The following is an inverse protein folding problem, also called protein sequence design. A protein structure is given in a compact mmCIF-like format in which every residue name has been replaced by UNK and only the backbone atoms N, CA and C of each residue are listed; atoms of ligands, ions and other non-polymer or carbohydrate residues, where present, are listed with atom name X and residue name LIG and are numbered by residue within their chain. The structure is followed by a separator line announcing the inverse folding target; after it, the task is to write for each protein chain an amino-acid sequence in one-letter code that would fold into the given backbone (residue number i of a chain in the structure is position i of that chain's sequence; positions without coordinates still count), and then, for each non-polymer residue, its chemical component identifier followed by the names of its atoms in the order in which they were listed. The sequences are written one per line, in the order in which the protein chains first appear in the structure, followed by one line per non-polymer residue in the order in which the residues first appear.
data_IF_480905147247
#
_entry.id   IF_480905147247
#
_cell.length_a   1.000
_cell.length_b   1.000
_cell.length_c   1.000
_cell.angle_alpha   90.00
_cell.angle_beta   90.00
_cell.angle_gamma   90.00
#
_symmetry.space_group_name_H-M   'P 1'
#
loop_
_entity.id
_entity.type
_entity.pdbx_description
1 polymer ?
#
# COMPACT_ATOMS: atom_id res chain seq x y z
N UNK A 1 42.90 -26.87 18.15
CA UNK A 1 43.09 -27.92 16.45
C UNK A 1 42.21 -28.67 16.68
N UNK A 2 40.30 -28.31 16.56
CA UNK A 2 39.81 -29.78 16.59
C UNK A 2 39.01 -29.45 15.27
N UNK A 3 38.80 -30.45 14.27
CA UNK A 3 38.30 -30.62 13.10
C UNK A 3 36.84 -30.17 12.82
N UNK A 4 36.34 -29.34 12.07
CA UNK A 4 34.64 -29.30 11.70
C UNK A 4 34.12 -30.53 10.67
N UNK A 5 33.66 -31.31 11.61
CA UNK A 5 32.89 -32.36 10.50
C UNK A 5 31.96 -31.65 9.87
N UNK A 6 32.17 -31.98 8.08
CA UNK A 6 31.14 -31.33 7.50
C UNK A 6 29.36 -32.33 7.35
N UNK A 7 28.90 -31.09 7.47
CA UNK A 7 27.23 -31.21 7.81
C UNK A 7 26.68 -31.02 6.46
N UNK A 8 26.71 -32.37 5.71
CA UNK A 8 25.66 -32.21 4.34
C UNK A 8 24.18 -32.33 4.41
N UNK A 9 24.00 -31.06 4.08
CA UNK A 9 22.60 -30.93 4.24
C UNK A 9 21.95 -31.72 2.96
N UNK A 10 20.48 -32.30 3.99
CA UNK A 10 19.76 -33.32 3.22
C UNK A 10 19.08 -32.28 2.01
N UNK A 11 19.14 -33.13 0.71
CA UNK A 11 17.87 -32.30 -0.48
C UNK A 11 16.89 -31.85 -0.14
N UNK A 12 16.70 -30.98 -0.49
CA UNK A 12 15.50 -29.78 -0.51
C UNK A 12 14.80 -30.76 -1.63
N UNK A 13 13.20 -31.41 -0.54
CA UNK A 13 12.05 -31.97 -1.57
C UNK A 13 11.10 -30.92 -1.87
N UNK A 14 11.33 -30.83 -3.41
CA UNK A 14 10.58 -30.22 -4.61
C UNK A 14 9.52 -30.25 -3.94
N UNK A 15 8.69 -29.28 -3.49
CA UNK A 15 7.22 -28.95 -3.11
C UNK A 15 6.56 -29.16 -4.60
N UNK A 16 5.61 -30.30 -4.67
CA UNK A 16 4.87 -30.37 -5.77
C UNK A 16 4.19 -29.43 -6.26
N UNK A 17 4.51 -28.74 -7.22
CA UNK A 17 2.88 -27.62 -7.22
C UNK A 17 1.84 -27.99 -7.40
N UNK A 18 0.53 -27.13 -6.53
CA UNK A 18 -0.48 -27.86 -6.09
C UNK A 18 -0.93 -27.22 -7.75
N UNK A 19 -1.94 -27.77 -8.59
CA UNK A 19 -2.53 -28.07 -9.98
C UNK A 19 -3.78 -27.29 -9.73
N UNK A 20 -3.38 -25.83 -10.29
CA UNK A 20 -4.43 -24.87 -10.39
C UNK A 20 -3.95 -23.33 -10.22
N UNK A 21 -2.56 -23.01 -9.75
CA UNK A 21 -2.28 -21.83 -10.01
C UNK A 21 -1.66 -21.71 -11.25
N UNK A 22 -2.19 -20.70 -12.17
CA UNK A 22 -1.89 -19.87 -13.51
C UNK A 22 -0.11 -19.59 -13.12
N UNK A 23 0.32 -19.60 -14.49
CA UNK A 23 1.72 -19.51 -13.89
C UNK A 23 2.09 -17.85 -13.66
N UNK A 24 3.02 -17.61 -12.71
CA UNK A 24 2.95 -16.47 -12.27
C UNK A 24 3.89 -15.91 -13.35
N UNK A 25 3.37 -14.68 -13.53
CA UNK A 25 3.39 -13.38 -14.83
C UNK A 25 4.85 -12.61 -14.12
N UNK A 26 5.81 -12.55 -14.76
CA UNK A 26 7.12 -11.62 -15.18
C UNK A 26 7.19 -10.38 -16.08
N UNK A 27 7.77 -9.78 -15.48
CA UNK A 27 7.95 -8.08 -16.33
C UNK A 27 9.47 -7.84 -16.09
N UNK A 28 9.76 -6.92 -17.05
CA UNK A 28 10.62 -5.72 -16.69
C UNK A 28 10.23 -4.75 -16.55
N UNK A 29 10.29 -4.11 -15.63
CA UNK A 29 9.54 -2.83 -15.07
C UNK A 29 10.76 -1.84 -14.68
N UNK A 30 10.96 -0.89 -14.33
CA UNK A 30 12.32 0.11 -14.12
C UNK A 30 13.62 -0.95 -13.96
N UNK A 31 13.94 -1.08 -14.94
CA UNK A 31 15.24 -2.12 -14.76
C UNK A 31 15.71 -3.60 -13.94
N UNK A 32 14.01 -3.85 -13.17
CA UNK A 32 13.86 -4.46 -12.80
C UNK A 32 13.11 -5.82 -12.89
N UNK A 33 13.39 -7.49 -12.65
CA UNK A 33 12.15 -7.95 -12.59
C UNK A 33 11.42 -8.08 -11.62
N UNK A 34 9.90 -7.99 -12.23
CA UNK A 34 8.53 -8.02 -10.98
C UNK A 34 8.15 -9.23 -11.70
N UNK A 35 7.48 -9.90 -10.49
CA UNK A 35 6.77 -11.36 -10.79
C UNK A 35 5.09 -10.74 -10.03
N UNK A 36 4.26 -11.44 -10.58
CA UNK A 36 2.72 -11.65 -9.78
C UNK A 36 3.16 -12.96 -8.41
N UNK A 37 2.16 -12.18 -7.41
CA UNK A 37 1.82 -12.94 -6.77
C UNK A 37 1.39 -14.61 -7.14
N UNK A 38 0.70 -15.53 -5.88
CA UNK A 38 -0.32 -16.42 -6.16
C UNK A 38 -1.54 -16.13 -6.21
N UNK A 39 -1.85 -15.05 -5.68
CA UNK A 39 -2.95 -14.20 -5.69
C UNK A 39 -3.12 -13.32 -6.25
N UNK A 40 -2.00 -12.42 -6.40
CA UNK A 40 -2.36 -11.23 -7.16
C UNK A 40 -1.36 -10.96 -8.28
N UNK A 41 -2.09 -10.24 -8.97
CA UNK A 41 -1.73 -10.35 -10.36
C UNK A 41 -0.27 -8.78 -10.76
N UNK A 42 -0.06 -8.20 -11.76
CA UNK A 42 0.82 -7.48 -12.00
C UNK A 42 0.41 -5.86 -11.88
N UNK A 43 -0.94 -6.18 -11.54
CA UNK A 43 -1.74 -4.65 -11.69
C UNK A 43 -3.25 -4.73 -10.42
N UNK A 44 -3.67 -3.96 -10.58
CA UNK A 44 -4.66 -3.77 -9.34
C UNK A 44 -5.63 -4.33 -9.98
N UNK A 45 -6.71 -5.52 -9.01
CA UNK A 45 -7.59 -6.59 -9.60
C UNK A 45 -8.52 -6.37 -8.91
N UNK A 46 -9.29 -5.91 -8.96
CA UNK A 46 -11.21 -6.05 -8.23
C UNK A 46 -11.48 -7.45 -7.56
N UNK A 47 -11.18 -8.49 -8.68
CA UNK A 47 -11.66 -9.74 -8.22
C UNK A 47 -10.71 -10.44 -7.12
N UNK A 48 -9.05 -9.52 -7.24
CA UNK A 48 -8.43 -10.09 -6.08
C UNK A 48 -7.57 -9.12 -4.83
N UNK A 49 -8.64 -7.94 -4.74
CA UNK A 49 -8.21 -6.73 -4.11
C UNK A 49 -9.08 -7.31 -2.71
N UNK A 50 -9.88 -7.88 -2.65
CA UNK A 50 -10.65 -8.14 -0.90
C UNK A 50 -10.99 -9.47 -0.69
N UNK A 51 -9.77 -10.41 -0.96
CA UNK A 51 -9.63 -11.76 -0.44
C UNK A 51 -9.74 -11.78 0.58
N UNK A 52 -10.50 -12.26 1.14
CA UNK A 52 -11.14 -12.67 3.09
C UNK A 52 -9.40 -13.44 3.41
N UNK A 53 -9.07 -12.78 4.76
CA UNK A 53 -8.35 -13.30 5.52
C UNK A 53 -9.12 -12.86 6.87
N UNK A 54 -9.53 -14.02 7.72
CA UNK A 54 -9.96 -13.94 9.39
C UNK A 54 -8.95 -13.32 10.06
N UNK A 55 -7.74 -13.72 9.67
CA UNK A 55 -6.79 -13.42 10.68
C UNK A 55 -6.76 -11.68 10.91
N UNK A 56 -6.69 -11.61 12.18
CA UNK A 56 -6.80 -9.97 13.21
C UNK A 56 -5.49 -9.54 12.52
N UNK A 57 -5.23 -8.38 11.83
CA UNK A 57 -3.94 -7.55 11.89
C UNK A 57 -3.49 -6.74 13.02
N UNK A 58 -4.63 -6.37 13.86
CA UNK A 58 -5.00 -5.28 14.90
C UNK A 58 -4.86 -5.65 16.12
N UNK A 59 -4.53 -7.22 16.12
CA UNK A 59 -5.00 -7.72 17.87
C UNK A 59 -3.88 -6.43 18.97
N UNK A 60 -4.81 -6.40 19.75
CA UNK A 60 -3.46 -5.78 21.32
C UNK A 60 -4.39 -6.26 22.62
N UNK A 61 -3.99 -6.43 23.75
CA UNK A 61 -3.79 -7.18 24.66
C UNK A 61 -5.41 -6.18 25.44
N UNK A 62 -6.19 -6.95 25.87
CA UNK A 62 -7.21 -6.12 26.50
C UNK A 62 -6.92 -5.80 27.81
N UNK A 63 -6.16 -6.01 28.03
CA UNK A 63 -5.30 -4.95 29.05
C UNK A 63 -5.22 -3.48 28.68
N UNK A 64 -4.75 -3.31 27.44
CA UNK A 64 -4.58 -2.02 27.11
C UNK A 64 -6.22 -0.91 27.20
N UNK A 65 -7.03 -1.52 26.93
CA UNK A 65 -8.35 -1.35 26.20
C UNK A 65 -9.50 -1.64 26.63
N UNK A 66 -9.78 -2.04 27.57
CA UNK A 66 -10.87 -3.18 28.03
C UNK A 66 -12.22 -2.93 27.83
N UNK A 67 -12.96 -1.98 27.66
CA UNK A 67 -13.82 -1.53 27.03
C UNK A 67 -14.24 -1.41 25.35
N UNK A 68 -12.93 -1.44 25.03
CA UNK A 68 -12.95 -1.50 23.39
C UNK A 68 -13.02 -2.96 22.97
N UNK A 69 -12.28 -3.32 23.65
CA UNK A 69 -12.02 -5.09 23.72
C UNK A 69 -13.31 -5.96 23.20
N UNK A 70 -14.17 -5.78 24.53
CA UNK A 70 -14.98 -6.28 25.33
C UNK A 70 -16.28 -5.69 23.70
N UNK A 71 -16.23 -4.57 23.36
CA UNK A 71 -17.05 -3.74 22.37
C UNK A 71 -16.84 -4.48 21.23
N UNK A 72 -15.59 -4.81 21.13
CA UNK A 72 -15.75 -5.56 19.24
C UNK A 72 -15.72 -6.97 19.59
N UNK A 73 -16.14 -7.63 20.37
CA UNK A 73 -16.16 -9.52 21.00
C UNK A 73 -17.47 -10.16 19.77
N UNK A 74 -18.44 -9.52 19.60
CA UNK A 74 -19.19 -9.90 18.34
C UNK A 74 -18.34 -10.26 17.06
N UNK A 75 -17.64 -9.39 16.55
CA UNK A 75 -16.25 -9.68 15.19
C UNK A 75 -15.54 -10.69 15.40
N UNK A 76 -15.46 -11.51 15.97
CA UNK A 76 -14.27 -12.93 16.14
C UNK A 76 -15.20 -13.89 17.19
N UNK A 77 -14.29 -14.62 16.36
CA UNK A 77 -14.77 -16.93 16.86
C UNK A 77 -13.67 -16.67 17.97
N UNK A 78 -13.48 -16.09 18.30
CA UNK A 78 -12.10 -16.66 19.64
C UNK A 78 -11.85 -15.76 20.69
N UNK A 79 -11.86 -16.35 21.62
CA UNK A 79 -11.84 -15.06 23.37
C UNK A 79 -10.43 -14.50 23.14
N UNK A 80 -9.48 -14.64 22.56
CA UNK A 80 -8.20 -13.47 22.03
C UNK A 80 -8.13 -12.67 20.90
N UNK A 81 -9.64 -12.67 20.26
CA UNK A 81 -9.82 -11.43 18.86
C UNK A 81 -8.66 -11.22 17.79
N UNK A 82 -8.45 -12.93 17.45
CA UNK A 82 -6.90 -13.25 16.69
C UNK A 82 -7.92 -13.59 15.35
N UNK A 83 -8.95 -13.89 15.26
CA UNK A 83 -9.77 -14.90 14.02
C UNK A 83 -11.08 -14.19 14.33
N UNK A 84 -11.78 -13.15 12.69
CA UNK A 84 -12.89 -12.77 12.94
C UNK A 84 -13.83 -13.89 12.37
N UNK A 85 -15.06 -13.13 12.68
CA UNK A 85 -16.73 -13.98 11.91
C UNK A 85 -16.57 -14.13 10.96
N UNK A 86 -17.11 -15.14 10.43
CA UNK A 86 -17.42 -15.26 8.46
C UNK A 86 -18.44 -14.05 8.43
N UNK A 87 -19.43 -13.77 9.24
CA UNK A 87 -20.12 -12.48 8.89
C UNK A 87 -20.00 -11.16 8.63
N UNK A 88 -18.49 -11.19 9.64
CA UNK A 88 -18.25 -9.94 9.74
C UNK A 88 -16.92 -9.36 8.54
N UNK A 89 -16.57 -10.81 7.72
CA UNK A 89 -15.70 -10.67 6.85
C UNK A 89 -16.66 -10.70 5.42
N UNK A 90 -17.75 -11.33 5.46
CA UNK A 90 -18.34 -11.08 4.26
C UNK A 90 -19.05 -9.54 4.37
N UNK A 91 -19.08 -9.02 5.60
CA UNK A 91 -19.72 -7.48 5.13
C UNK A 91 -18.69 -6.93 5.15
N UNK A 92 -17.78 -6.87 5.86
CA UNK A 92 -16.07 -6.56 5.19
C UNK A 92 -15.81 -6.21 3.76
N UNK A 93 -16.18 -7.22 3.63
CA UNK A 93 -15.55 -7.84 1.90
C UNK A 93 -16.30 -7.11 1.07
N UNK A 94 -17.56 -6.90 1.20
CA UNK A 94 -18.64 -6.38 0.22
C UNK A 94 -18.82 -4.46 0.33
N UNK A 95 -18.30 -4.51 1.40
CA UNK A 95 -18.18 -2.93 2.22
C UNK A 95 -16.17 -2.21 0.96
N UNK A 96 -15.33 -3.06 1.44
CA UNK A 96 -14.10 -2.84 0.32
C UNK A 96 -14.35 -3.14 -0.54
N UNK A 97 -15.15 -4.00 -1.15
CA UNK A 97 -15.21 -4.14 -2.75
C UNK A 97 -15.98 -2.88 -3.42
N UNK A 98 -17.19 -2.40 -2.67
CA UNK A 98 -17.57 -0.92 -2.65
C UNK A 98 -17.27 0.30 -2.44
N UNK A 99 -16.10 0.50 -1.86
CA UNK A 99 -15.27 1.41 -1.41
C UNK A 99 -13.53 1.56 -2.89
N UNK A 100 -14.16 0.18 -3.06
CA UNK A 100 -12.94 0.40 -4.32
C UNK A 100 -13.70 0.18 -5.49
N UNK A 101 -14.93 0.51 -5.82
CA UNK A 101 -15.64 0.49 -7.16
C UNK A 101 -15.77 2.01 -7.18
N UNK A 102 -16.22 2.60 -6.18
CA UNK A 102 -16.38 4.25 -5.92
C UNK A 102 -14.68 4.97 -6.37
N UNK A 103 -13.86 4.49 -5.94
CA UNK A 103 -12.36 4.98 -6.23
C UNK A 103 -12.20 4.86 -7.72
N UNK A 104 -12.32 3.73 -7.70
CA UNK A 104 -12.41 3.48 -9.20
C UNK A 104 -12.89 4.46 -10.40
N UNK A 105 -14.18 4.65 -9.88
CA UNK A 105 -15.08 5.67 -10.53
C UNK A 105 -14.40 7.38 -10.31
N UNK A 106 -13.91 7.49 -8.93
CA UNK A 106 -13.53 9.07 -8.91
C UNK A 106 -12.06 9.28 -9.80
N UNK A 107 -11.04 8.37 -9.34
CA UNK A 107 -9.93 7.91 -10.50
C UNK A 107 -10.27 8.35 -12.16
N UNK A 108 -11.33 7.63 -12.71
CA UNK A 108 -11.82 8.01 -13.74
C UNK A 108 -12.02 9.48 -14.43
N UNK A 109 -12.80 9.99 -13.38
CA UNK A 109 -13.32 11.21 -13.51
C UNK A 109 -12.35 12.61 -13.96
N UNK A 110 -11.02 11.92 -13.08
CA UNK A 110 -10.36 12.86 -12.87
C UNK A 110 -9.53 13.64 -14.36
N UNK A 111 -8.91 14.49 -14.76
CA UNK A 111 -8.65 15.27 -15.87
C UNK A 111 -7.15 14.78 -15.63
N UNK A 112 -6.40 14.42 -17.18
CA UNK A 112 -5.41 13.77 -17.31
C UNK A 112 -4.49 14.71 -17.43
N UNK A 113 -4.97 15.77 -17.94
CA UNK A 113 -3.59 16.71 -18.62
C UNK A 113 -3.47 17.62 -17.17
N UNK A 114 -4.36 17.84 -16.48
CA UNK A 114 -4.32 18.62 -14.67
C UNK A 114 -3.13 17.59 -14.34
N UNK A 115 -3.71 16.38 -14.15
CA UNK A 115 -2.61 15.50 -13.25
C UNK A 115 -1.50 15.30 -13.82
N UNK A 116 -1.12 15.54 -15.23
CA UNK A 116 0.10 15.55 -15.79
C UNK A 116 1.02 16.86 -15.45
N UNK A 117 0.42 18.23 -15.15
CA UNK A 117 0.35 19.55 -14.84
C UNK A 117 1.00 19.89 -13.54
N UNK A 118 0.31 19.34 -12.57
CA UNK A 118 0.43 19.09 -11.45
C UNK A 118 1.87 18.11 -10.92
N UNK A 119 1.63 16.90 -11.30
CA UNK A 119 3.24 16.15 -11.11
C UNK A 119 3.99 16.74 -11.88
N UNK A 120 4.68 17.03 -12.51
CA UNK A 120 5.49 18.28 -13.26
C UNK A 120 6.00 19.46 -12.53
N UNK A 121 4.60 20.35 -12.01
CA UNK A 121 5.01 21.55 -10.96
C UNK A 121 5.66 20.95 -9.63
N UNK A 122 4.75 19.88 -9.46
CA UNK A 122 5.69 19.25 -7.71
C UNK A 122 7.09 19.34 -8.13
N UNK A 123 7.27 18.34 -9.21
CA UNK A 123 8.38 17.93 -9.38
C UNK A 123 9.35 18.70 -9.68
N UNK A 124 9.02 19.33 -10.24
CA UNK A 124 10.03 20.77 -10.65
C UNK A 124 10.37 21.62 -9.72
N UNK A 125 10.09 22.02 -8.60
CA UNK A 125 9.46 22.58 -7.31
C UNK A 125 10.17 21.81 -6.44
N UNK A 126 10.62 20.49 -6.26
CA UNK A 126 11.68 19.56 -5.69
C UNK A 126 13.03 19.42 -6.04
N UNK A 127 13.92 20.25 -5.23
CA UNK A 127 15.43 19.97 -5.58
C UNK A 127 16.36 18.61 -5.89
N UNK A 128 16.40 18.53 -6.87
CA UNK A 128 17.72 17.08 -7.01
C UNK A 128 16.00 15.45 -7.15
N UNK A 129 14.99 16.15 -7.18
CA UNK A 129 14.17 14.78 -8.15
C UNK A 129 14.28 14.72 -9.64
N UNK A 130 14.60 13.83 -9.90
CA UNK A 130 14.73 13.27 -11.09
C UNK A 130 13.75 12.09 -11.67
N UNK A 131 13.39 11.73 -12.67
CA UNK A 131 12.65 10.67 -13.00
C UNK A 131 13.27 9.38 -13.32
N UNK A 132 12.71 8.09 -12.66
CA UNK A 132 14.18 7.29 -12.35
C UNK A 132 13.39 6.09 -13.43
N UNK A 133 14.49 5.73 -14.52
CA UNK A 133 14.35 4.53 -15.74
C UNK A 133 14.88 3.23 -14.95
N UNK A 134 15.69 3.14 -14.49
CA UNK A 134 16.00 2.03 -13.59
C UNK A 134 16.12 1.94 -12.20
N UNK A 135 15.32 1.38 -11.12
CA UNK A 135 15.60 1.47 -9.67
C UNK A 135 16.65 0.40 -8.77
N UNK A 136 17.61 0.00 -10.03
CA UNK A 136 19.08 -0.18 -9.25
C UNK A 136 20.33 0.62 -9.25
N UNK A 137 19.45 1.91 -9.96
CA UNK A 137 20.28 2.97 -9.36
C UNK A 137 20.20 3.75 -8.13
N UNK A 138 18.86 3.06 -7.87
CA UNK A 138 18.43 3.43 -6.24
C UNK A 138 18.72 3.04 -5.01
N UNK A 139 19.07 1.46 -5.08
CA UNK A 139 20.17 0.60 -4.79
C UNK A 139 20.57 1.30 -3.33
N UNK A 140 19.99 1.11 -2.13
CA UNK A 140 21.16 1.73 -0.93
C UNK A 140 20.53 3.29 -0.37
N UNK A 141 20.08 4.20 -1.70
CA UNK A 141 20.22 5.24 -1.77
C UNK A 141 18.65 5.79 -0.80
N UNK A 142 18.74 6.11 0.50
CA UNK A 142 17.73 7.04 1.59
C UNK A 142 17.21 8.17 0.47
N UNK A 143 16.34 8.33 0.55
CA UNK A 143 15.64 9.93 0.51
C UNK A 143 14.00 9.75 0.00
N UNK A 144 13.79 10.87 -0.79
CA UNK A 144 11.99 10.90 -0.98
C UNK A 144 12.15 10.26 -2.67
N UNK A 145 10.85 9.54 -3.06
CA UNK A 145 10.16 9.60 -3.56
C UNK A 145 8.50 9.47 -4.02
N UNK A 146 8.49 9.70 -5.48
CA UNK A 146 7.24 9.81 -6.21
C UNK A 146 6.58 8.92 -6.84
N UNK A 147 5.33 7.79 -6.55
CA UNK A 147 5.10 6.46 -7.63
C UNK A 147 3.98 7.40 -7.96
N UNK A 148 3.66 7.39 -9.14
CA UNK A 148 3.03 7.86 -10.22
C UNK A 148 2.05 6.49 -10.97
N UNK A 149 0.81 6.76 -10.60
CA UNK A 149 -0.04 5.53 -11.53
C UNK A 149 -0.94 6.31 -12.44
N UNK A 150 -0.11 6.59 -13.00
CA UNK A 150 -0.76 7.62 -14.60
C UNK A 150 -2.27 6.68 -14.79
N UNK A 151 -2.61 5.67 -14.87
CA UNK A 151 -4.12 5.25 -14.96
C UNK A 151 -5.02 5.13 -14.50
N UNK A 152 -4.56 5.76 -12.92
CA UNK A 152 -5.49 6.01 -11.84
C UNK A 152 -5.85 7.60 -11.57
N UNK A 153 -4.72 8.55 -12.40
CA UNK A 153 -4.06 9.52 -12.14
C UNK A 153 -4.31 9.76 -10.60
N UNK A 154 -3.06 9.12 -10.00
CA UNK A 154 -3.25 8.80 -8.22
C UNK A 154 -1.56 9.21 -8.32
N UNK A 155 -0.94 10.06 -7.27
CA UNK A 155 0.28 9.94 -7.00
C UNK A 155 0.33 9.79 -5.73
N UNK A 156 1.71 8.69 -5.34
CA UNK A 156 2.05 8.56 -3.81
C UNK A 156 3.49 9.01 -3.20
N UNK A 157 3.66 9.66 -2.45
CA UNK A 157 4.86 10.35 -2.02
C UNK A 157 5.37 9.32 -0.90
N UNK A 158 6.83 9.19 -0.81
CA UNK A 158 6.75 8.44 -0.03
C UNK A 158 8.61 8.92 0.29
N UNK A 159 9.43 8.25 1.76
CA UNK A 159 10.31 8.31 1.99
C UNK A 159 11.04 6.64 2.74
N UNK A 160 12.30 6.72 2.38
CA UNK A 160 12.91 5.58 3.23
C UNK A 160 14.18 6.13 3.54
N UNK A 161 14.47 5.99 4.95
CA UNK A 161 15.80 6.27 5.84
C UNK A 161 16.55 5.18 5.89
N UNK A 162 15.92 4.03 5.09
CA UNK A 162 16.56 2.44 5.73
C UNK A 162 17.64 2.27 4.33
N UNK A 163 18.49 1.14 4.83
CA UNK A 163 19.58 0.40 4.45
C UNK A 163 19.36 0.26 2.76
N UNK A 164 18.01 -0.46 2.60
CA UNK A 164 17.53 -1.34 1.23
C UNK A 164 17.14 0.52 0.72
N UNK A 165 17.09 1.56 0.81
CA UNK A 165 16.99 2.78 -0.02
C UNK A 165 15.48 2.84 -0.99
N UNK A 166 15.49 3.42 -1.53
CA UNK A 166 14.09 3.77 -2.29
C UNK A 166 13.60 2.52 -3.22
N UNK A 167 15.10 2.01 -3.74
CA UNK A 167 14.42 0.48 -4.57
C UNK A 167 13.75 -0.38 -3.21
N UNK A 168 14.10 -0.59 -2.21
CA UNK A 168 13.85 -1.47 -1.78
C UNK A 168 12.22 -1.13 -0.79
N UNK A 169 12.13 0.04 -0.78
CA UNK A 169 10.54 0.22 -0.52
C UNK A 169 9.49 0.57 -1.60
N UNK A 170 10.09 1.17 -3.07
CA UNK A 170 9.26 0.96 -4.11
C UNK A 170 8.95 -0.55 -3.85
N UNK A 171 9.71 -1.60 -3.73
CA UNK A 171 9.27 -2.88 -4.70
C UNK A 171 8.64 -3.46 -2.97
N UNK A 172 8.33 -2.80 -1.88
CA UNK A 172 8.05 -3.60 -0.66
C UNK A 172 6.06 -3.54 -1.18
N UNK A 173 5.94 -1.80 -1.76
CA UNK A 173 4.92 -1.39 -1.88
C UNK A 173 4.44 -2.45 -3.13
N UNK A 174 4.96 -2.89 -4.16
CA UNK A 174 4.34 -3.64 -5.28
C UNK A 174 4.44 -4.93 -4.74
N UNK A 175 4.99 -5.55 -3.76
CA UNK A 175 4.75 -6.85 -3.21
C UNK A 175 4.09 -7.24 -2.14
N UNK A 176 3.72 -5.86 -1.57
CA UNK A 176 3.21 -6.06 -0.01
C UNK A 176 1.53 -5.82 -0.92
N UNK A 177 0.58 -6.68 0.49
CA UNK A 177 -0.84 -6.35 0.12
C UNK A 177 -0.85 -5.81 1.42
N UNK A 178 -1.80 -4.76 1.24
CA UNK A 178 -3.13 -4.52 2.61
C UNK A 178 -3.82 -5.67 3.57
N UNK A 179 -3.45 -5.59 4.40
CA UNK A 179 -4.16 -6.63 5.16
C UNK A 179 -5.61 -6.11 5.06
N UNK A 180 -6.97 -7.64 5.37
CA UNK A 180 -7.98 -7.37 4.84
C UNK A 180 -8.95 -6.65 5.78
N UNK A 181 -8.68 -6.78 7.05
CA UNK A 181 -9.02 -6.43 8.11
C UNK A 181 -8.92 -4.54 8.04
N UNK A 182 -7.77 -4.09 6.97
CA UNK A 182 -6.96 -3.19 7.16
C UNK A 182 -7.50 -2.45 6.35
N UNK A 183 -8.26 -2.66 4.71
CA UNK A 183 -8.18 -2.20 3.43
C UNK A 183 -9.52 -0.79 3.42
N UNK A 184 -10.65 -0.44 4.72
CA UNK A 184 -10.94 0.62 5.28
C UNK A 184 -10.88 1.54 6.03
N UNK A 185 -10.10 2.78 5.82
CA UNK A 185 -10.25 3.39 6.91
C UNK A 185 -11.20 4.57 6.92
N UNK A 186 -12.47 4.21 7.82
CA UNK A 186 -13.47 5.36 8.23
C UNK A 186 -14.68 4.97 6.98
N UNK A 187 -15.52 5.63 6.48
CA UNK A 187 -16.38 5.29 5.76
C UNK A 187 -16.40 4.96 4.61
N UNK A 188 -17.12 3.96 3.36
CA UNK A 188 -17.11 3.31 2.42
C UNK A 188 -17.00 4.53 1.40
N UNK A 189 -17.56 5.37 1.53
CA UNK A 189 -17.36 7.04 0.61
C UNK A 189 -16.12 7.97 0.38
N UNK A 190 -15.42 7.26 2.02
CA UNK A 190 -14.26 8.74 2.01
C UNK A 190 -12.94 7.63 2.34
N UNK A 191 -12.62 6.48 2.50
CA UNK A 191 -11.57 5.73 2.47
C UNK A 191 -10.61 5.90 1.26
N UNK A 192 -9.50 6.04 1.59
CA UNK A 192 -8.73 6.51 0.01
C UNK A 192 -7.82 4.64 -0.42
N UNK A 193 -7.86 4.21 -1.21
CA UNK A 193 -7.15 2.95 -1.51
C UNK A 193 -5.47 3.10 -1.01
N UNK A 194 -5.46 1.94 -0.39
CA UNK A 194 -3.75 1.94 0.21
C UNK A 194 -2.65 2.02 -1.19
N UNK A 195 -1.55 2.36 -1.38
CA UNK A 195 -0.69 2.08 -2.45
C UNK A 195 -0.16 0.87 -1.97
N UNK A 196 -0.36 -0.30 -0.88
CA UNK A 196 -0.05 -1.38 -0.99
C UNK A 196 -0.82 -2.39 -1.67
N UNK A 197 -2.15 -1.47 -2.26
CA UNK A 197 -3.22 -2.82 -2.86
C UNK A 197 -2.86 -2.65 -4.72
N UNK A 198 -2.12 -1.28 -5.00
CA UNK A 198 -1.40 -1.18 -6.32
C UNK A 198 -0.47 -2.18 -6.06
N UNK A 199 0.11 -2.36 -7.65
CA UNK A 199 1.04 -3.81 -8.41
C UNK A 199 2.03 -2.88 -9.01
N UNK A 200 3.10 -3.51 -9.56
CA UNK A 200 4.26 -3.25 -10.26
C UNK A 200 3.53 -2.31 -11.38
N UNK A 201 2.88 -2.73 -12.10
CA UNK A 201 2.52 -2.06 -13.19
C UNK A 201 1.59 -1.25 -13.44
N UNK A 202 0.81 -0.55 -12.21
CA UNK A 202 0.15 0.09 -11.95
C UNK A 202 0.85 1.41 -11.86
N UNK A 203 1.99 1.26 -11.81
CA UNK A 203 3.35 2.29 -11.26
C UNK A 203 3.58 2.29 -12.67
N UNK A 204 3.66 3.80 -13.40
CA UNK A 204 4.09 4.01 -14.79
C UNK A 204 5.27 5.31 -14.86
N UNK A 205 5.34 5.67 -13.40
CA UNK A 205 6.70 7.03 -13.83
C UNK A 205 6.83 6.57 -12.21
N UNK A 206 8.25 6.71 -11.76
CA UNK A 206 8.79 6.88 -10.58
C UNK A 206 9.57 8.56 -10.59
N UNK A 207 9.09 9.06 -9.46
CA UNK A 207 10.35 10.09 -9.48
C UNK A 207 11.31 10.14 -8.35
N UNK A 208 12.48 10.12 -7.99
CA UNK A 208 13.48 10.11 -6.82
C UNK A 208 14.45 11.60 -6.71
N UNK A 209 14.66 11.51 -5.37
CA UNK A 209 15.68 12.35 -4.86
C UNK A 209 16.11 11.91 -3.37
N UNK A 210 17.83 12.25 -3.82
CA UNK A 210 18.39 11.55 -2.36
C UNK A 210 18.16 12.93 -1.52
N UNK A 211 18.29 12.31 -0.29
CA UNK A 211 17.69 13.33 1.07
C UNK A 211 18.68 13.21 1.80
N UNK A 212 18.87 14.42 2.75
CA UNK A 212 19.55 14.28 4.14
C UNK A 212 18.51 14.25 5.16
N UNK A 213 17.58 15.23 5.04
CA UNK A 213 16.55 15.26 5.95
C UNK A 213 14.93 14.54 5.07
N UNK A 214 14.65 13.71 5.18
CA UNK A 214 13.07 13.44 4.12
C UNK A 214 12.29 13.65 4.64
N UNK A 215 11.90 13.64 6.43
CA UNK A 215 10.55 13.45 6.67
C UNK A 215 9.88 15.03 6.89
N UNK A 216 10.67 16.49 6.58
CA UNK A 216 10.41 17.44 6.40
C UNK A 216 10.42 17.94 4.81
N UNK A 217 10.67 16.77 3.96
CA UNK A 217 10.26 17.39 2.43
C UNK A 217 9.39 16.73 2.03
N UNK A 218 8.79 15.37 2.32
CA UNK A 218 7.37 14.62 2.31
C UNK A 218 6.69 15.55 1.92
N UNK A 219 5.99 16.28 3.04
CA UNK A 219 5.03 16.93 3.54
C UNK A 219 4.88 18.12 2.51
N UNK A 220 5.94 18.75 2.51
CA UNK A 220 5.93 19.92 1.10
C UNK A 220 5.81 19.47 0.16
N UNK A 221 5.78 17.82 -0.70
CA UNK A 221 5.15 17.69 -2.13
C UNK A 221 4.12 16.98 -2.30
N UNK A 222 4.22 16.58 -0.55
CA UNK A 222 2.16 15.98 -0.46
C UNK A 222 1.55 17.46 -0.70
N UNK A 223 1.93 18.46 -0.27
CA UNK A 223 1.26 19.76 -0.45
C UNK A 223 1.20 20.63 -0.80
N UNK A 224 1.92 20.00 -2.10
CA UNK A 224 2.23 21.55 -3.43
C UNK A 224 1.22 20.28 -4.59
N UNK A 225 0.54 18.69 -3.83
CA UNK A 225 -0.09 18.18 -4.97
C UNK A 225 -1.58 18.36 -4.71
N UNK A 226 -2.41 18.70 -5.50
CA UNK A 226 -4.01 18.92 -5.12
C UNK A 226 -4.10 17.42 -4.85
N UNK A 227 -5.22 17.53 -3.28
CA UNK A 227 -5.16 16.53 -2.49
C UNK A 227 -6.04 15.55 -3.52
N UNK A 228 -6.71 15.83 -4.72
CA UNK A 228 -7.14 14.62 -5.46
C UNK A 228 -6.42 13.36 -6.21
N UNK A 229 -5.21 13.89 -6.31
CA UNK A 229 -4.04 13.27 -6.91
C UNK A 229 -3.32 12.14 -6.00
N UNK A 230 -3.32 12.36 -5.00
CA UNK A 230 -3.23 11.93 -3.80
C UNK A 230 -3.81 10.60 -2.84
N UNK A 231 -2.66 9.67 -3.35
CA UNK A 231 -2.60 8.30 -2.21
C UNK A 231 -2.13 8.06 -0.82
N UNK A 232 -1.68 8.98 -0.40
CA UNK A 232 -0.98 9.25 0.95
C UNK A 232 -2.42 9.07 2.16
N UNK A 233 -2.68 7.95 2.58
CA UNK A 233 -3.50 8.17 3.83
C UNK A 233 -3.34 8.40 4.48
N UNK A 234 -2.29 9.15 5.56
CA UNK A 234 -1.83 9.29 6.38
C UNK A 234 -0.71 10.66 6.10
N UNK A 235 -0.81 11.79 7.38
CA UNK A 235 -0.32 13.04 7.06
C UNK A 235 1.24 12.23 7.70
N UNK A 236 2.09 12.76 7.47
CA UNK A 236 3.26 12.12 7.38
C UNK A 236 3.49 11.89 9.16
N UNK A 237 4.33 10.67 9.58
CA UNK A 237 5.08 10.79 11.16
C UNK A 237 4.88 9.41 11.16
N UNK A 238 5.40 8.82 12.11
CA UNK A 238 5.38 7.48 12.38
C UNK A 238 4.54 6.33 12.44
N UNK A 239 4.91 5.44 11.39
CA UNK A 239 3.66 4.25 10.88
C UNK A 239 3.51 3.75 11.87
N UNK A 240 4.17 3.30 12.99
CA UNK A 240 3.71 2.52 14.00
C UNK A 240 2.96 3.31 15.06
N UNK A 241 3.14 4.09 15.44
CA UNK A 241 2.31 4.91 15.94
C UNK A 241 0.73 5.53 15.49
N UNK A 242 1.16 5.78 14.55
CA UNK A 242 -0.21 5.98 13.66
C UNK A 242 -1.17 4.85 13.26
N UNK A 243 -0.48 3.67 12.82
CA UNK A 243 -1.54 2.75 12.50
C UNK A 243 -2.18 1.94 13.72
N UNK A 244 -1.67 2.26 15.27
CA UNK A 244 -2.57 2.01 16.43
C UNK A 244 -3.36 3.06 16.66
N UNK A 245 -3.15 4.59 16.62
CA UNK A 245 -4.35 5.05 16.62
C UNK A 245 -5.20 5.51 15.79
N UNK A 246 -4.82 5.40 14.24
CA UNK A 246 -5.93 5.03 13.31
C UNK A 246 -6.90 3.96 13.21
N UNK A 247 -6.28 2.86 14.31
CA UNK A 247 -7.44 1.54 14.42
C UNK A 247 -8.44 2.21 15.64
N UNK A 248 -7.69 3.31 16.39
CA UNK A 248 -8.36 3.62 17.08
C UNK A 248 -9.39 4.74 16.96
N UNK A 249 -9.07 5.68 15.83
CA UNK A 249 -10.23 6.18 15.16
C UNK A 249 -10.02 7.82 15.50
N UNK A 250 -8.62 8.10 15.26
CA UNK A 250 -7.79 9.76 15.34
C UNK A 250 -8.00 10.22 13.72
N UNK A 251 -8.13 11.33 14.23
CA UNK A 251 -8.48 12.41 12.88
C UNK A 251 -6.95 12.34 12.25
N UNK A 252 -6.41 11.15 11.93
CA UNK A 252 -4.42 11.46 11.01
C UNK A 252 -4.91 10.91 9.95
N UNK A 253 -6.05 10.29 9.55
CA UNK A 253 -6.22 9.85 8.26
C UNK A 253 -7.04 10.58 7.41
N UNK A 254 -6.23 10.84 6.05
CA UNK A 254 -6.74 11.71 4.65
C UNK A 254 -7.68 10.82 4.41
N UNK A 255 -9.10 11.45 3.85
CA UNK A 255 -10.08 11.28 3.19
C UNK A 255 -10.31 11.85 1.81
N UNK A 256 -11.22 10.81 0.73
CA UNK A 256 -11.45 11.55 -0.17
C UNK A 256 -12.73 11.81 -0.09
N UNK A 257 -13.62 12.94 -0.94
CA UNK A 257 -15.17 12.60 -0.99
C UNK A 257 -15.54 11.98 -1.74
N UNK A 258 -15.54 10.61 -1.99
CA UNK A 258 -16.02 9.73 -3.51
C UNK A 258 -17.09 10.12 -4.20
N UNK A 259 -18.33 11.06 -3.56
CA UNK A 259 -19.12 11.01 -4.15
C UNK A 259 -19.18 11.73 -5.78
N UNK A 260 -19.62 10.78 -7.19
CA UNK A 260 -19.98 12.14 -7.75
C UNK A 260 -21.34 13.16 -7.67
N UNK A 261 -20.42 14.39 -7.70
CA UNK A 261 -21.77 15.29 -7.63
C UNK A 261 -22.85 15.42 -8.41
N UNK A 262 -23.84 15.24 -7.57
CA UNK A 262 -25.32 15.06 -8.76
C UNK A 262 -24.77 16.18 -10.09
N UNK A 263 -25.31 15.49 -11.03
CA UNK A 263 -24.78 16.32 -11.78
C UNK A 263 -26.13 17.30 -12.46
N UNK A 264 -25.89 18.44 -12.57
CA UNK A 264 -26.59 19.39 -12.50
C UNK A 264 -27.74 19.49 -13.27
#
# INVERSE_FOLDING_TARGET
MKLIEDYERPPRKSHKRLSGNAPARTALHFGINVRSGSRHGLNIDRTTYADINKRSSTHFPRELNPALWDALDEYFEDDEHRIHTDDWCAAHQARALENFDLNMAYFASLEHAEFDRAIAEAVAAQKGMVEVADLNEWDGKRGLYVMVLDGHRQAYVGITESEGGIKARVRQHWSTSKQFDRLLWGGVNESILSVDSFRALDTTRIFAAQVRSPLTLENKVIESLPGKFVLNRIAGGDAKLIGFASALGADIVKKHQLQADPTP
#
